data_IF_068773391693
#
_entry.id   IF_068773391693
#
_cell.length_a   1.000
_cell.length_b   1.000
_cell.length_c   1.000
_cell.angle_alpha   90.00
_cell.angle_beta   90.00
_cell.angle_gamma   90.00
#
_symmetry.space_group_name_H-M   'P 1'
#
loop_
_entity.id
_entity.type
_entity.pdbx_description
1 polymer ?
#
# COMPACT_ATOMS: atom_id res chain seq x y z
N UNK A 1 -6.56 -0.89 22.72
CA UNK A 1 -5.58 -1.79 21.73
C UNK A 1 -5.98 -3.36 22.56
N UNK A 2 -6.30 -3.99 21.87
CA UNK A 2 -6.28 -5.65 22.15
C UNK A 2 -5.39 -6.40 22.33
N UNK A 3 -4.00 -6.04 22.10
CA UNK A 3 -2.85 -6.54 22.32
C UNK A 3 -2.92 -7.53 22.46
N UNK A 4 -2.34 -8.76 23.49
CA UNK A 4 -1.74 -10.17 22.99
C UNK A 4 -3.26 -10.94 22.68
N UNK A 5 -4.14 -10.56 23.20
CA UNK A 5 -5.71 -11.42 22.34
C UNK A 5 -5.77 -11.69 21.27
N UNK A 6 -4.95 -10.50 20.63
CA UNK A 6 -4.94 -10.88 19.27
C UNK A 6 -4.13 -11.56 18.44
N UNK A 7 -3.13 -12.56 19.34
CA UNK A 7 -2.50 -13.38 18.96
C UNK A 7 -2.51 -14.62 18.08
N UNK A 8 -2.15 -14.70 17.16
CA UNK A 8 -2.77 -16.12 16.36
C UNK A 8 -3.55 -15.37 15.36
N UNK A 9 -4.45 -14.27 15.11
CA UNK A 9 -5.85 -13.86 14.25
C UNK A 9 -5.13 -13.92 13.48
N UNK A 10 -5.80 -13.58 11.68
CA UNK A 10 -5.48 -13.24 10.62
C UNK A 10 -6.38 -12.44 10.18
N UNK A 11 -5.98 -11.68 9.28
CA UNK A 11 -6.84 -10.55 8.55
C UNK A 11 -6.38 -10.33 7.00
N UNK A 12 -6.59 -9.99 6.22
CA UNK A 12 -6.24 -9.23 5.16
C UNK A 12 -6.82 -8.08 4.70
N UNK A 13 -5.27 -7.33 4.17
CA UNK A 13 -5.49 -5.81 3.83
C UNK A 13 -4.74 -5.80 2.80
N UNK A 14 -4.83 -4.61 1.93
CA UNK A 14 -3.74 -4.32 0.82
C UNK A 14 -2.77 -3.11 1.70
N UNK A 15 -2.64 -3.53 2.62
CA UNK A 15 -1.14 -2.85 3.66
C UNK A 15 -0.72 -3.88 4.26
N UNK A 16 0.51 -3.79 4.80
CA UNK A 16 1.10 -4.46 5.94
C UNK A 16 2.23 -3.93 6.23
N UNK A 17 3.11 -3.80 7.48
CA UNK A 17 4.17 -2.83 7.75
C UNK A 17 5.17 -4.24 7.88
N UNK A 18 4.58 -5.76 7.91
CA UNK A 18 5.67 -6.54 7.58
C UNK A 18 6.09 -6.92 6.25
N UNK A 19 4.93 -5.48 5.00
CA UNK A 19 5.64 -6.03 3.71
C UNK A 19 6.81 -5.30 3.07
N UNK A 20 7.10 -6.30 2.16
CA UNK A 20 8.84 -5.71 1.85
C UNK A 20 8.80 -4.60 1.36
N UNK A 21 7.48 -4.14 0.74
CA UNK A 21 7.61 -2.96 0.08
C UNK A 21 7.53 -1.46 0.80
N UNK A 22 7.14 -1.82 2.13
CA UNK A 22 6.69 -0.75 3.58
C UNK A 22 7.97 -0.35 4.03
N UNK A 23 8.82 -1.26 3.91
CA UNK A 23 9.84 -1.31 5.35
C UNK A 23 10.83 0.08 5.29
N UNK A 24 10.95 0.96 4.14
CA UNK A 24 11.86 2.41 4.38
C UNK A 24 10.97 3.24 4.82
N UNK A 25 9.15 3.29 4.64
CA UNK A 25 8.53 3.95 5.10
C UNK A 25 8.26 4.12 6.62
N UNK A 26 7.90 2.40 7.14
CA UNK A 26 7.88 1.81 8.62
C UNK A 26 9.01 2.50 9.24
N UNK A 27 10.15 2.31 9.19
CA UNK A 27 11.38 2.74 9.32
C UNK A 27 11.44 4.30 9.63
N UNK A 28 11.19 4.82 8.47
CA UNK A 28 11.21 6.41 8.50
C UNK A 28 10.36 7.24 9.83
N UNK A 29 8.98 6.70 9.28
CA UNK A 29 7.80 6.74 10.27
C UNK A 29 7.92 6.35 11.64
N UNK A 30 8.55 5.11 11.89
CA UNK A 30 9.03 5.01 13.64
C UNK A 30 10.07 6.08 13.98
N UNK A 31 11.23 6.11 13.26
CA UNK A 31 12.12 6.90 13.40
C UNK A 31 11.46 8.25 13.74
N UNK A 32 10.40 8.88 12.88
CA UNK A 32 9.60 9.99 13.09
C UNK A 32 8.86 10.31 14.65
N UNK A 33 7.91 9.08 14.35
CA UNK A 33 7.04 9.16 15.25
C UNK A 33 6.81 7.93 16.73
N UNK A 34 7.64 7.88 16.90
CA UNK A 34 7.98 6.59 17.94
C UNK A 34 7.09 5.44 18.04
N UNK A 35 6.06 4.89 16.68
CA UNK A 35 5.23 4.06 16.78
C UNK A 35 5.41 4.12 15.14
N UNK A 36 4.28 2.73 15.00
CA UNK A 36 4.11 2.30 13.63
C UNK A 36 3.19 3.25 12.65
N UNK A 37 3.11 2.85 11.38
CA UNK A 37 2.21 3.57 11.16
C UNK A 37 0.90 3.00 10.86
N UNK A 38 -0.03 3.15 10.83
CA UNK A 38 -1.51 2.59 10.80
C UNK A 38 -2.05 2.74 9.48
N UNK A 39 -3.22 2.75 8.47
CA UNK A 39 -4.03 2.30 7.47
C UNK A 39 -3.77 4.10 7.48
N UNK A 40 -4.62 4.99 7.73
CA UNK A 40 -4.41 6.39 7.45
C UNK A 40 -2.82 7.33 7.01
N UNK A 41 -2.02 7.00 7.78
CA UNK A 41 -0.57 7.40 7.38
C UNK A 41 -0.10 6.74 6.20
N UNK A 42 -0.22 5.66 6.59
CA UNK A 42 0.43 4.72 5.32
C UNK A 42 -0.41 4.51 3.89
N UNK A 43 -1.68 5.12 3.76
CA UNK A 43 -2.62 5.98 2.83
C UNK A 43 -1.81 7.01 2.12
N UNK A 44 -1.72 8.17 2.89
CA UNK A 44 -1.32 9.18 2.81
C UNK A 44 -0.24 9.58 2.27
N UNK A 45 0.46 8.78 3.00
CA UNK A 45 1.94 8.51 2.02
C UNK A 45 1.93 8.07 0.35
N UNK A 46 1.57 6.68 -0.03
CA UNK A 46 0.91 6.28 -0.91
C UNK A 46 0.46 7.31 -1.88
N UNK A 47 -0.69 8.05 -1.18
CA UNK A 47 -1.15 9.15 -2.11
C UNK A 47 -0.16 10.04 -2.47
N UNK A 48 0.69 10.90 -1.83
CA UNK A 48 2.20 11.12 -1.94
C UNK A 48 3.06 10.67 -3.50
N UNK A 49 3.16 9.55 -3.16
CA UNK A 49 3.90 8.55 -4.09
C UNK A 49 3.54 8.32 -5.69
N UNK A 50 2.11 8.29 -5.48
CA UNK A 50 0.98 7.84 -6.89
C UNK A 50 1.20 9.78 -7.22
N UNK A 51 0.95 10.92 -6.71
CA UNK A 51 1.39 12.21 -7.12
C UNK A 51 2.55 12.45 -7.79
N UNK A 52 3.30 12.20 -6.75
CA UNK A 52 4.47 12.29 -7.44
C UNK A 52 5.34 11.79 -8.39
N UNK A 53 4.77 10.56 -9.00
CA UNK A 53 5.31 9.50 -10.27
C UNK A 53 4.49 10.34 -11.12
N UNK A 54 2.91 10.83 -11.47
CA UNK A 54 2.59 11.26 -12.14
C UNK A 54 3.29 12.36 -12.24
N UNK A 55 3.39 13.53 -11.61
CA UNK A 55 4.46 14.87 -11.92
C UNK A 55 5.95 14.58 -12.51
N UNK A 56 6.37 13.40 -12.18
CA UNK A 56 7.55 13.22 -12.60
C UNK A 56 7.42 12.57 -13.70
N UNK A 57 6.47 12.19 -13.90
CA UNK A 57 6.16 11.50 -15.66
C UNK A 57 5.82 12.82 -16.81
N UNK A 58 4.82 13.68 -16.25
CA UNK A 58 4.82 14.92 -17.14
C UNK A 58 5.85 16.01 -16.72
N UNK A 59 6.29 16.03 -16.51
CA UNK A 59 7.74 16.74 -16.01
C UNK A 59 7.11 18.13 -15.04
N UNK A 60 6.10 17.93 -13.95
CA UNK A 60 5.39 18.96 -13.56
C UNK A 60 4.77 19.68 -14.05
N UNK A 61 4.13 19.69 -16.03
CA UNK A 61 3.27 20.19 -16.51
C UNK A 61 2.15 19.42 -16.26
N UNK A 62 1.01 20.45 -15.82
CA UNK A 62 -0.21 20.00 -15.25
C UNK A 62 -1.27 21.04 -16.40
N UNK A 63 -0.92 21.47 -17.48
CA UNK A 63 -1.69 21.99 -18.12
C UNK A 63 -3.19 21.16 -18.66
N UNK A 64 -2.45 19.85 -18.89
CA UNK A 64 -3.28 19.00 -19.99
C UNK A 64 -3.52 17.86 -19.01
N UNK A 65 -4.90 17.97 -18.42
CA UNK A 65 -5.27 16.72 -17.35
C UNK A 65 -5.37 15.08 -17.93
N UNK A 66 -5.06 14.93 -18.99
CA UNK A 66 -5.71 13.90 -19.63
C UNK A 66 -4.57 13.16 -19.86
N UNK A 67 -2.88 13.77 -20.09
CA UNK A 67 -1.65 13.54 -20.25
C UNK A 67 -0.98 13.35 -18.85
N UNK A 68 -1.91 13.96 -17.51
CA UNK A 68 -1.14 13.64 -16.24
C UNK A 68 -2.83 12.18 -16.44
N UNK A 69 -3.76 11.63 -16.31
CA UNK A 69 -4.53 11.08 -16.16
C UNK A 69 -3.14 9.66 -16.65
N UNK A 70 -3.39 9.53 -18.22
CA UNK A 70 -2.65 8.52 -19.03
C UNK A 70 -1.44 8.08 -18.45
N UNK A 71 -0.43 9.09 -17.94
CA UNK A 71 0.38 8.91 -17.06
C UNK A 71 0.27 7.54 -16.26
N UNK A 72 -0.75 7.90 -15.32
CA UNK A 72 -0.93 7.05 -13.87
C UNK A 72 -1.06 5.69 -14.63
N UNK A 73 -1.78 5.69 -15.70
CA UNK A 73 -2.53 4.26 -16.20
C UNK A 73 -1.46 3.62 -16.86
N UNK A 74 -0.78 4.04 -17.47
CA UNK A 74 0.83 3.80 -18.29
C UNK A 74 1.64 2.80 -17.79
N UNK A 75 1.81 2.57 -16.48
CA UNK A 75 2.71 1.65 -16.21
C UNK A 75 2.27 1.25 -14.55
N UNK A 76 2.61 0.09 -13.92
CA UNK A 76 2.56 0.07 -12.42
C UNK A 76 3.43 1.12 -11.75
N UNK A 77 3.01 1.63 -9.89
CA UNK A 77 3.99 2.51 -9.67
C UNK A 77 4.38 1.82 -8.36
N UNK A 78 5.74 1.61 -8.05
CA UNK A 78 5.94 1.28 -6.67
C UNK A 78 5.79 2.17 -5.64
N UNK A 79 4.79 1.64 -4.75
CA UNK A 79 4.23 2.27 -3.26
C UNK A 79 4.58 1.62 -2.32
N UNK A 80 4.39 2.24 -0.91
CA UNK A 80 4.22 1.43 0.47
C UNK A 80 3.01 0.27 0.47
N UNK A 81 2.48 -0.15 -0.43
CA UNK A 81 1.59 -1.13 -0.35
C UNK A 81 2.06 -2.15 -1.52
N UNK A 82 3.35 -1.98 -1.91
CA UNK A 82 3.37 -2.89 -3.03
C UNK A 82 3.58 -2.19 -4.72
N UNK A 83 3.70 -2.76 -5.40
CA UNK A 83 3.50 -2.61 -7.04
C UNK A 83 1.64 -2.26 -6.94
N UNK A 84 1.71 -1.06 -7.10
CA UNK A 84 0.18 -0.05 -7.51
C UNK A 84 0.02 0.14 -9.54
N UNK A 85 -1.11 -0.55 -9.51
CA UNK A 85 -1.18 0.04 -11.45
C UNK A 85 -2.78 0.56 -10.94
N UNK A 86 -3.29 1.37 -11.99
CA UNK A 86 -4.69 1.49 -12.19
C UNK A 86 -5.50 1.18 -13.16
N UNK A 87 -6.66 0.75 -12.87
CA UNK A 87 -7.24 -0.56 -14.49
C UNK A 87 -7.86 0.96 -15.12
N UNK A 88 -7.60 0.44 -16.08
CA UNK A 88 -8.24 1.80 -17.10
C UNK A 88 -9.83 2.12 -17.41
N UNK A 89 -10.02 1.07 -17.24
CA UNK A 89 -11.72 0.39 -17.48
C UNK A 89 -12.44 1.30 -16.95
N UNK A 90 -12.22 1.33 -15.41
CA UNK A 90 -13.16 1.94 -14.10
C UNK A 90 -12.10 2.67 -13.15
N UNK A 91 -10.84 3.23 -13.13
CA UNK A 91 -9.59 4.00 -12.87
C UNK A 91 -9.52 3.07 -11.63
N UNK A 92 -9.79 2.05 -11.21
CA UNK A 92 -9.78 1.17 -9.65
C UNK A 92 -8.32 0.79 -9.87
N UNK A 93 -8.15 0.88 -8.26
CA UNK A 93 -6.12 0.59 -7.95
C UNK A 93 -6.53 -1.28 -8.32
N UNK A 94 -5.34 -1.91 -8.73
CA UNK A 94 -4.50 -2.83 -8.54
C UNK A 94 -3.70 -3.03 -7.73
N UNK A 95 -3.81 -3.85 -6.90
CA UNK A 95 -2.88 -4.14 -5.58
C UNK A 95 -2.54 -5.38 -5.52
N UNK A 96 -1.59 -5.61 -4.38
CA UNK A 96 -1.50 -6.62 -3.62
C UNK A 96 -2.53 -6.78 -2.67
N UNK A 97 -2.66 -8.18 -2.55
CA UNK A 97 -3.41 -8.11 -1.44
C UNK A 97 -2.29 -9.13 0.03
N UNK A 98 -2.29 -8.89 1.03
CA UNK A 98 -1.64 -9.50 2.01
C UNK A 98 -2.54 -9.99 3.11
N UNK A 99 -2.24 -11.19 3.31
CA UNK A 99 -2.66 -11.94 4.64
C UNK A 99 -1.44 -11.94 5.51
N UNK A 100 -2.53 -11.39 7.16
CA UNK A 100 -1.24 -11.15 8.21
C UNK A 100 -1.81 -12.27 8.83
N UNK A 101 -0.58 -12.57 9.76
CA UNK A 101 -0.84 -13.30 11.37
C UNK A 101 -0.43 -12.40 11.67
N UNK A 102 -0.97 -11.82 13.33
CA UNK A 102 -0.65 -11.21 14.36
C UNK A 102 0.65 -12.60 15.16
N UNK A 103 1.83 -12.03 15.35
CA UNK A 103 2.51 -12.76 15.31
C UNK A 103 3.62 -11.81 16.96
N UNK A 104 4.40 -12.61 17.77
CA UNK A 104 5.39 -11.63 18.00
C UNK A 104 6.69 -10.99 17.46
N UNK A 105 6.72 -9.80 17.42
CA UNK A 105 8.31 -9.65 17.26
C UNK A 105 9.15 -9.28 18.01
N UNK A 106 10.66 -9.20 17.40
CA UNK A 106 11.57 -9.28 18.06
C UNK A 106 11.91 -9.10 18.97
N UNK A 107 11.16 -8.15 19.71
CA UNK A 107 10.71 -7.36 21.23
C UNK A 107 9.59 -7.55 21.98
N UNK A 108 9.07 -8.91 21.39
CA UNK A 108 7.92 -9.80 21.94
C UNK A 108 6.81 -8.98 21.71
N UNK A 109 6.48 -7.89 21.16
CA UNK A 109 5.07 -6.97 21.08
C UNK A 109 4.14 -8.13 19.64
N UNK A 110 3.03 -7.56 19.83
CA UNK A 110 1.75 -7.71 18.49
C UNK A 110 2.66 -6.88 17.54
N UNK A 111 2.49 -7.73 16.18
CA UNK A 111 3.12 -7.33 14.72
C UNK A 111 2.48 -8.53 13.61
N UNK A 112 1.79 -7.38 12.78
CA UNK A 112 1.33 -8.07 11.92
C UNK A 112 2.78 -8.76 11.05
N UNK A 113 2.53 -10.00 10.76
CA UNK A 113 3.55 -10.83 10.04
C UNK A 113 2.67 -11.00 8.74
N UNK A 114 3.27 -11.03 7.13
CA UNK A 114 2.77 -11.39 6.03
C UNK A 114 2.70 -13.11 6.03
N UNK A 115 2.12 -13.79 5.83
CA UNK A 115 2.13 -14.84 5.60
C UNK A 115 1.46 -15.72 4.22
N UNK A 116 0.71 -14.76 3.35
CA UNK A 116 0.32 -14.76 1.69
C UNK A 116 0.47 -13.54 1.20
N UNK A 117 0.76 -13.20 0.36
CA UNK A 117 -0.07 -12.55 -0.91
C UNK A 117 -0.57 -12.36 -1.78
N UNK A 118 -1.76 -12.21 -2.10
CA UNK A 118 -2.44 -11.88 -3.43
C UNK A 118 -1.76 -11.37 -4.04
N UNK A 119 -1.48 -11.55 -5.54
CA UNK A 119 -0.50 -10.08 -6.41
C UNK A 119 -1.51 -10.16 -7.77
N UNK A 120 -1.42 -8.41 -7.46
CA UNK A 120 -2.48 -7.66 -8.47
C UNK A 120 -3.63 -8.11 -8.73
N UNK A 121 -4.56 -8.07 -7.23
CA UNK A 121 -5.54 -8.11 -7.50
C UNK A 121 -6.83 -6.93 -7.85
N UNK A 122 -7.57 -7.06 -8.85
CA UNK A 122 -8.45 -6.66 -9.63
C UNK A 122 -9.48 -6.53 -9.35
N UNK A 123 -10.30 -5.60 -9.45
CA UNK A 123 -11.81 -5.69 -9.23
C UNK A 123 -12.62 -6.62 -11.04
N UNK A 124 -13.22 -7.53 -10.94
CA UNK A 124 -13.72 -8.56 -11.65
C UNK A 124 -14.62 -7.85 -12.39
N UNK A 125 -15.46 -7.02 -11.90
CA UNK A 125 -16.48 -6.30 -12.72
C UNK A 125 -17.50 -6.81 -12.58
N UNK A 126 -18.39 -6.25 -13.20
CA UNK A 126 -20.00 -6.74 -12.94
C UNK A 126 -19.93 -8.21 -13.27
N UNK A 127 -20.96 -8.85 -11.75
CA UNK A 127 -20.74 -10.56 -12.68
C UNK A 127 -22.50 -10.48 -13.27
N UNK A 128 -22.12 -11.24 -14.73
CA UNK A 128 -23.05 -11.10 -15.28
C UNK A 128 -23.98 -12.61 -14.79
#
# INVERSE_FOLDING_TARGET
>A
AVGEAALGGVSTFHQSPGAPAAQDFVAAYQASRGRLPGEASTSGYVTGQVIKAGLDAVKGDLSNKAVFKQALLDKPINTAFGPMAFDPRNNQSILDIYVNRVEKDAQGRPFNTVVHTYQRIQDPGPRS
#
